data_IF_269469658444
#
_entry.id   IF_269469658444
#
_cell.length_a   1.000
_cell.length_b   1.000
_cell.length_c   1.000
_cell.angle_alpha   90.00
_cell.angle_beta   90.00
_cell.angle_gamma   90.00
#
_symmetry.space_group_name_H-M   'P 1'
#
loop_
_entity.id
_entity.type
_entity.pdbx_description
1 polymer ?
#
# COMPACT_ATOMS: atom_id res chain seq x y z
N UNK A 1 20.95 2.95 8.11
CA UNK A 1 21.49 3.22 9.25
C UNK A 1 22.79 4.54 8.69
N UNK A 2 23.24 4.62 7.84
CA UNK A 2 24.63 5.62 7.57
C UNK A 2 23.60 6.71 7.01
N UNK A 3 22.48 6.71 6.62
CA UNK A 3 21.82 7.96 6.23
C UNK A 3 21.18 8.84 7.30
N UNK A 4 21.05 8.03 8.77
CA UNK A 4 20.28 8.58 9.53
C UNK A 4 21.48 9.12 10.36
N UNK A 5 22.45 8.66 10.40
CA UNK A 5 24.01 9.08 10.96
C UNK A 5 24.19 10.63 10.25
N UNK A 6 23.99 10.80 9.13
CA UNK A 6 24.55 11.70 7.69
C UNK A 6 23.40 12.94 8.26
N UNK A 7 22.60 13.02 8.64
CA UNK A 7 21.72 14.06 9.12
C UNK A 7 22.01 14.66 9.96
N UNK A 8 22.80 14.16 10.88
CA UNK A 8 23.69 14.67 12.16
C UNK A 8 24.66 15.54 11.79
N UNK A 9 25.62 15.56 10.45
CA UNK A 9 26.51 15.83 10.16
C UNK A 9 26.79 17.24 9.06
N UNK A 10 27.23 17.95 9.37
CA UNK A 10 27.30 19.18 8.44
C UNK A 10 27.46 18.77 7.31
N UNK A 11 26.68 19.18 6.49
CA UNK A 11 26.71 18.81 4.86
C UNK A 11 25.61 17.94 4.60
N UNK A 12 25.23 16.72 5.75
CA UNK A 12 24.65 15.44 5.23
C UNK A 12 24.82 14.37 4.51
N UNK A 13 26.35 14.52 4.52
CA UNK A 13 26.82 13.21 4.03
C UNK A 13 27.83 12.81 4.40
N UNK A 14 27.95 11.25 5.33
CA UNK A 14 28.51 10.34 5.84
C UNK A 14 28.77 9.53 5.08
N UNK A 15 30.35 8.75 5.20
CA UNK A 15 31.14 7.61 4.79
C UNK A 15 31.25 6.77 5.72
N UNK A 16 30.89 5.48 5.15
CA UNK A 16 31.58 4.44 6.52
C UNK A 16 32.34 3.29 4.95
N UNK A 17 33.70 3.34 5.64
CA UNK A 17 34.86 2.56 5.02
C UNK A 17 34.51 0.84 5.78
N UNK A 18 34.54 -0.20 4.78
CA UNK A 18 34.18 -1.66 5.14
C UNK A 18 35.00 -1.58 6.60
N UNK A 19 36.06 -1.43 7.08
CA UNK A 19 36.98 -1.66 8.29
C UNK A 19 35.75 -0.58 9.30
N UNK A 20 35.28 -0.07 9.13
CA UNK A 20 34.66 1.14 10.21
C UNK A 20 33.23 0.82 10.25
N UNK A 21 32.50 -0.37 9.19
CA UNK A 21 31.29 -0.51 9.54
C UNK A 21 30.75 -1.54 10.50
N UNK A 22 31.57 -2.16 10.97
CA UNK A 22 31.42 -3.31 12.26
C UNK A 22 31.49 -2.77 13.34
N UNK A 23 32.33 -1.70 13.51
CA UNK A 23 32.70 -1.09 14.95
C UNK A 23 31.36 -0.11 14.95
N UNK A 24 31.08 0.67 14.14
CA UNK A 24 30.51 1.69 14.27
C UNK A 24 29.07 1.08 13.97
N UNK A 25 28.81 -0.04 13.35
CA UNK A 25 27.36 -0.52 13.58
C UNK A 25 26.89 -1.50 14.48
N UNK A 26 27.95 -1.95 15.84
CA UNK A 26 27.62 -2.63 16.73
C UNK A 26 27.39 -1.81 17.86
N UNK A 27 28.45 -0.30 17.91
CA UNK A 27 27.40 0.54 19.01
C UNK A 27 26.22 1.34 18.72
N UNK A 28 25.53 1.09 17.99
CA UNK A 28 24.23 1.15 17.64
C UNK A 28 23.05 1.05 18.44
N UNK A 29 22.13 1.71 19.06
CA UNK A 29 21.22 0.74 19.64
C UNK A 29 20.47 -0.51 18.69
N UNK A 30 19.80 -1.67 19.49
CA UNK A 30 19.02 -2.80 18.57
C UNK A 30 17.80 -2.30 18.14
N UNK A 31 17.44 -0.78 18.77
CA UNK A 31 15.87 -0.19 17.65
C UNK A 31 16.14 0.21 16.55
N UNK A 32 17.56 0.89 16.21
CA UNK A 32 17.91 1.44 14.55
C UNK A 32 18.29 0.49 14.10
N UNK A 33 18.38 -1.25 14.26
CA UNK A 33 18.97 -2.04 13.26
C UNK A 33 17.38 -1.99 12.03
N UNK A 34 17.62 -2.03 11.29
CA UNK A 34 16.45 -1.88 9.91
C UNK A 34 15.72 -3.15 9.93
N UNK A 35 14.22 -3.26 9.80
CA UNK A 35 13.48 -4.17 9.40
C UNK A 35 13.06 -4.51 11.17
N UNK A 36 13.70 -4.23 12.55
CA UNK A 36 13.82 -4.80 13.56
C UNK A 36 12.13 -4.03 14.34
N UNK A 37 11.71 -3.64 14.02
CA UNK A 37 10.82 -2.59 14.80
C UNK A 37 10.24 -3.44 15.93
N UNK A 38 9.08 -4.30 15.10
CA UNK A 38 8.26 -4.99 15.78
C UNK A 38 9.35 -6.74 16.61
N UNK A 39 10.56 -6.75 16.74
CA UNK A 39 11.23 -7.76 17.51
C UNK A 39 11.80 -6.98 18.05
N UNK A 40 12.12 -5.63 18.47
CA UNK A 40 13.51 -4.48 19.07
C UNK A 40 13.12 -4.98 20.32
N UNK A 41 11.48 -5.10 20.61
CA UNK A 41 11.64 -5.78 22.21
C UNK A 41 11.91 -6.89 22.78
N UNK A 42 11.68 -8.05 22.16
CA UNK A 42 11.91 -8.70 22.42
C UNK A 42 13.62 -9.32 22.64
N UNK A 43 14.61 -8.93 21.40
CA UNK A 43 15.83 -8.98 21.70
C UNK A 43 16.39 -7.63 22.57
N UNK A 44 15.40 -6.78 23.10
CA UNK A 44 15.91 -6.06 24.95
C UNK A 44 15.62 -7.10 25.81
N UNK A 45 14.40 -7.09 25.78
CA UNK A 45 13.83 -7.44 27.32
C UNK A 45 13.88 -8.86 27.48
N UNK A 46 13.61 -9.82 26.19
CA UNK A 46 14.15 -11.11 26.57
C UNK A 46 15.62 -12.32 26.54
N UNK A 47 15.74 -11.13 25.36
CA UNK A 47 17.57 -11.30 24.84
C UNK A 47 18.56 -10.41 25.15
N UNK A 48 18.30 -9.63 25.84
CA UNK A 48 19.41 -8.94 26.85
C UNK A 48 20.36 -8.04 25.96
N UNK A 49 19.78 -8.28 24.71
CA UNK A 49 20.49 -7.18 23.71
C UNK A 49 20.14 -5.89 23.70
N UNK A 50 20.85 -4.96 24.09
CA UNK A 50 20.88 -3.35 24.12
C UNK A 50 21.13 -3.02 22.66
N UNK A 51 22.48 -3.50 22.27
CA UNK A 51 23.19 -2.76 20.57
C UNK A 51 23.05 -3.90 19.67
N UNK A 52 23.54 -3.90 18.06
CA UNK A 52 23.36 -4.52 17.21
C UNK A 52 24.86 -5.38 17.32
N UNK A 53 25.54 -5.08 18.27
CA UNK A 53 26.68 -5.71 18.33
C UNK A 53 26.60 -6.74 19.30
N UNK A 54 25.43 -6.82 20.28
CA UNK A 54 25.06 -7.73 21.01
C UNK A 54 24.23 -8.63 20.56
N UNK A 55 23.63 -8.41 19.80
CA UNK A 55 22.82 -9.58 18.70
C UNK A 55 23.79 -10.14 18.13
N UNK A 56 24.46 -9.50 17.32
CA UNK A 56 26.12 -10.29 16.49
C UNK A 56 26.42 -11.39 17.16
N UNK A 57 26.99 -11.14 18.25
CA UNK A 57 27.56 -12.11 19.42
C UNK A 57 26.22 -13.14 19.91
N UNK A 58 25.00 -13.23 19.69
CA UNK A 58 24.54 -14.27 20.13
C UNK A 58 24.62 -15.23 19.07
N UNK A 59 24.65 -16.73 19.35
CA UNK A 59 24.55 -17.83 18.59
C UNK A 59 23.17 -17.82 17.78
N UNK A 60 23.40 -17.93 16.14
CA UNK A 60 22.63 -17.77 15.32
C UNK A 60 21.45 -18.57 15.45
N UNK A 61 21.51 -19.72 16.60
CA UNK A 61 20.18 -21.02 16.56
C UNK A 61 19.72 -20.26 18.08
N UNK A 62 20.13 -19.20 18.41
CA UNK A 62 18.86 -18.82 19.45
C UNK A 62 18.35 -17.65 19.22
N UNK A 63 18.73 -17.08 18.03
CA UNK A 63 18.03 -16.10 17.27
C UNK A 63 16.69 -17.09 16.14
N UNK A 64 17.54 -18.32 16.10
CA UNK A 64 16.47 -18.93 14.92
C UNK A 64 15.30 -19.44 16.09
N UNK A 65 15.72 -19.84 17.16
CA UNK A 65 14.97 -20.42 18.14
C UNK A 65 13.44 -19.38 18.27
N UNK A 66 14.02 -18.20 18.37
CA UNK A 66 12.93 -17.11 18.72
C UNK A 66 12.05 -16.28 17.56
N UNK A 67 13.04 -16.54 16.45
CA UNK A 67 12.39 -15.66 15.40
C UNK A 67 12.10 -16.42 14.21
N UNK A 68 12.51 -17.80 13.80
CA UNK A 68 12.64 -18.71 12.94
C UNK A 68 13.60 -18.31 11.73
N UNK A 69 13.28 -18.35 10.66
CA UNK A 69 13.56 -17.55 9.48
C UNK A 69 14.61 -15.93 9.74
N UNK A 70 13.62 -15.53 10.27
CA UNK A 70 14.41 -13.87 10.59
C UNK A 70 15.66 -14.37 11.44
N UNK A 71 15.71 -14.92 12.30
CA UNK A 71 17.06 -15.46 13.01
C UNK A 71 18.30 -14.94 12.47
N UNK A 72 18.59 -15.73 11.27
CA UNK A 72 19.27 -15.86 9.88
C UNK A 72 19.52 -14.58 9.56
N UNK A 73 18.41 -13.42 8.93
CA UNK A 73 18.57 -12.67 8.84
C UNK A 73 18.77 -11.68 9.62
N UNK A 74 18.52 -11.17 11.07
CA UNK A 74 18.59 -10.30 12.05
C UNK A 74 20.07 -10.15 12.16
N UNK A 75 20.62 -12.13 12.96
CA UNK A 75 22.29 -11.99 12.29
C UNK A 75 23.22 -11.53 11.50
N UNK A 76 23.05 -11.70 10.49
CA UNK A 76 23.30 -11.27 9.17
C UNK A 76 23.24 -9.90 9.10
N UNK A 77 22.32 -8.92 8.96
CA UNK A 77 22.47 -7.86 9.55
C UNK A 77 23.47 -7.19 10.36
N UNK A 78 23.43 -7.96 11.29
CA UNK A 78 24.10 -7.43 12.65
C UNK A 78 25.36 -7.52 12.68
N UNK A 79 25.98 -8.18 11.56
CA UNK A 79 27.72 -8.70 11.18
C UNK A 79 27.78 -8.06 9.95
N UNK A 80 26.67 -7.06 9.41
CA UNK A 80 27.14 -6.25 8.50
C UNK A 80 26.93 -7.03 6.97
N UNK A 81 26.63 -8.13 6.61
CA UNK A 81 26.41 -8.97 5.80
C UNK A 81 24.67 -8.26 5.02
N UNK A 82 24.76 -7.69 3.94
CA UNK A 82 23.45 -8.12 3.12
C UNK A 82 24.09 -8.31 1.45
N UNK A 83 23.50 -9.11 1.25
CA UNK A 83 23.38 -9.30 -0.23
C UNK A 83 22.34 -9.14 -1.27
N UNK A 84 21.55 -8.30 -1.18
CA UNK A 84 20.21 -8.11 -1.72
C UNK A 84 20.67 -7.23 -2.57
N UNK A 85 20.65 -7.81 -3.94
CA UNK A 85 20.79 -7.04 -5.15
C UNK A 85 20.27 -5.86 -5.32
N UNK A 86 20.96 -4.53 -6.04
CA UNK A 86 20.35 -3.10 -5.93
C UNK A 86 19.40 -3.82 -7.49
N UNK A 87 18.81 -3.52 -7.24
CA UNK A 87 17.72 -3.36 -8.74
C UNK A 87 17.61 -1.90 -9.06
N UNK A 88 18.04 -1.42 -10.03
CA UNK A 88 18.44 0.12 -10.19
C UNK A 88 16.87 0.12 -11.06
N UNK A 89 15.78 -0.75 -11.69
CA UNK A 89 14.92 -0.46 -12.12
C UNK A 89 13.58 -0.92 -11.23
N UNK A 90 13.43 -0.48 -9.93
CA UNK A 90 13.03 -1.14 -9.01
C UNK A 90 11.73 -0.27 -9.43
N UNK A 91 12.13 1.00 -9.61
CA UNK A 91 10.69 2.37 -10.28
C UNK A 91 10.02 1.82 -11.53
N UNK A 92 10.73 1.21 -12.21
CA UNK A 92 10.02 0.45 -13.49
C UNK A 92 9.40 -0.68 -13.40
N UNK A 93 9.44 -1.52 -12.27
CA UNK A 93 8.66 -2.64 -11.98
C UNK A 93 7.47 -1.95 -11.97
N UNK A 94 6.44 -3.25 -12.73
CA UNK A 94 4.75 -3.08 -12.60
C UNK A 94 3.73 -2.98 -10.86
N UNK A 95 3.23 -2.45 -10.72
CA UNK A 95 2.59 -2.72 -9.30
C UNK A 95 1.94 -3.86 -9.18
N UNK A 96 2.59 -4.58 -8.14
CA UNK A 96 2.07 -5.85 -7.78
C UNK A 96 0.18 -6.30 -7.14
N UNK A 97 0.37 -4.60 -6.50
CA UNK A 97 -1.48 -4.23 -6.10
C UNK A 97 -1.52 -3.14 -5.67
N UNK A 98 -3.01 -2.71 -5.60
CA UNK A 98 -3.55 -1.86 -5.24
C UNK A 98 -3.95 -1.59 -3.79
N UNK A 99 -3.78 -0.75 -3.01
CA UNK A 99 -4.11 -0.84 -1.49
C UNK A 99 -5.13 0.59 -1.48
N UNK A 100 -5.81 0.89 -0.94
CA UNK A 100 -6.04 1.80 -0.43
C UNK A 100 -6.85 1.62 1.14
N UNK A 101 -6.79 2.38 1.69
CA UNK A 101 -7.22 2.25 2.87
C UNK A 101 -7.58 4.00 4.15
N UNK A 102 -8.50 4.04 4.80
CA UNK A 102 -9.12 4.95 5.36
C UNK A 102 -9.30 4.69 6.65
N UNK A 103 -8.87 5.80 7.44
CA UNK A 103 -9.41 5.68 9.45
C UNK A 103 -10.43 7.19 8.95
N UNK A 104 -11.67 6.20 9.78
CA UNK A 104 -13.07 7.05 9.49
C UNK A 104 -13.44 7.98 10.57
N UNK A 105 -13.14 9.48 10.45
CA UNK A 105 -13.80 10.72 11.19
C UNK A 105 -14.13 10.16 13.00
N UNK A 106 -15.22 9.26 12.61
CA UNK A 106 -16.19 8.68 13.13
C UNK A 106 -16.58 7.20 13.18
N UNK A 107 -17.26 6.55 14.38
CA UNK A 107 -17.40 4.78 13.82
C UNK A 107 -17.97 4.44 13.40
N UNK A 108 -18.22 3.99 12.27
CA UNK A 108 -19.54 3.40 11.52
C UNK A 108 -20.43 2.24 11.56
N UNK A 109 -21.52 2.11 11.89
CA UNK A 109 -22.31 1.05 12.45
C UNK A 109 -23.70 0.32 11.37
N UNK A 110 -23.60 1.03 10.20
CA UNK A 110 -24.67 0.24 9.48
C UNK A 110 -24.26 0.15 8.46
N UNK A 111 -24.31 -1.08 8.12
CA UNK A 111 -23.83 -1.60 6.26
C UNK A 111 -24.10 -0.86 5.48
N UNK A 112 -24.75 0.16 5.33
CA UNK A 112 -25.00 0.74 4.08
C UNK A 112 -23.77 2.13 4.28
N UNK A 113 -23.36 2.12 5.17
CA UNK A 113 -22.47 3.41 5.05
C UNK A 113 -21.01 2.55 5.27
N UNK A 114 -20.78 1.62 5.94
CA UNK A 114 -19.47 0.35 5.48
C UNK A 114 -19.41 0.53 4.04
N UNK A 115 -20.65 0.22 3.18
CA UNK A 115 -20.40 -0.29 1.50
C UNK A 115 -20.28 0.66 1.43
N UNK A 116 -20.77 2.11 1.54
CA UNK A 116 -20.32 3.29 0.60
C UNK A 116 -18.77 3.79 0.76
N UNK A 117 -18.14 3.54 1.70
CA UNK A 117 -16.67 3.37 2.15
C UNK A 117 -16.20 2.69 1.40
N UNK A 118 -16.60 1.65 1.19
CA UNK A 118 -15.88 0.50 0.06
C UNK A 118 -16.08 0.60 -1.21
N UNK A 119 -17.18 1.36 -1.78
CA UNK A 119 -17.34 1.45 -2.93
C UNK A 119 -16.37 2.80 -3.50
N UNK A 120 -16.48 3.56 -2.41
CA UNK A 120 -15.55 4.71 -2.95
C UNK A 120 -13.57 4.30 -2.92
N UNK A 121 -13.42 3.58 -2.23
CA UNK A 121 -12.27 3.01 -1.92
C UNK A 121 -11.82 2.32 -3.37
N UNK A 122 -13.08 1.18 -3.44
CA UNK A 122 -12.72 0.72 -4.91
C UNK A 122 -12.94 1.27 -5.81
N UNK A 123 -13.43 2.47 -6.09
CA UNK A 123 -13.12 3.64 -6.90
C UNK A 123 -11.29 4.29 -7.26
N UNK A 124 -11.49 4.43 -6.16
CA UNK A 124 -10.22 5.19 -5.69
C UNK A 124 -8.87 3.91 -6.53
N UNK A 125 -8.65 2.75 -5.93
CA UNK A 125 -8.26 1.48 -6.45
C UNK A 125 -8.58 1.21 -7.99
N UNK A 126 -9.38 1.35 -8.43
CA UNK A 126 -9.66 0.78 -10.18
C UNK A 126 -9.33 2.17 -10.82
N UNK A 127 -8.93 3.12 -10.21
CA UNK A 127 -8.95 4.20 -10.98
C UNK A 127 -6.86 4.40 -11.23
N UNK A 128 -6.40 4.10 -10.17
CA UNK A 128 -4.49 3.49 -10.21
C UNK A 128 -4.51 2.71 -11.07
N UNK A 129 -5.53 1.40 -11.00
CA UNK A 129 -4.94 0.56 -11.92
C UNK A 129 -5.57 0.57 -13.57
N UNK A 130 -6.47 1.55 -13.96
CA UNK A 130 -6.82 1.70 -15.19
C UNK A 130 -6.10 2.56 -15.60
N UNK A 131 -5.41 3.99 -14.87
CA UNK A 131 -4.34 4.81 -15.43
C UNK A 131 -2.90 4.50 -15.41
N UNK A 132 -2.78 2.94 -14.84
CA UNK A 132 -1.39 1.95 -15.30
C UNK A 132 -1.85 0.74 -16.15
N UNK A 133 -2.90 0.47 -16.98
CA UNK A 133 -3.35 -0.39 -18.01
C UNK A 133 -2.99 -1.33 -16.94
N UNK A 134 -3.66 -1.81 -16.14
CA UNK A 134 -3.90 -3.12 -15.17
C UNK A 134 -4.81 -3.46 -15.10
N UNK A 135 -5.47 -5.10 -14.93
CA UNK A 135 -6.12 -5.60 -14.40
C UNK A 135 -6.01 -6.63 -13.33
N UNK A 136 -6.59 -6.80 -12.32
CA UNK A 136 -6.38 -7.48 -10.91
C UNK A 136 -7.30 -8.85 -11.15
N UNK A 137 -6.91 -9.74 -10.36
CA UNK A 137 -7.39 -11.27 -10.55
C UNK A 137 -8.25 -11.10 -8.89
N UNK A 138 -7.36 -10.27 -7.42
CA UNK A 138 -8.31 -11.24 -6.42
C UNK A 138 -8.37 -9.23 -5.95
N UNK A 139 -9.36 -9.46 -5.21
CA UNK A 139 -9.85 -8.43 -4.77
C UNK A 139 -10.17 -8.52 -3.10
N UNK A 140 -9.80 -7.56 -2.42
CA UNK A 140 -9.91 -8.14 -0.91
C UNK A 140 -10.18 -6.69 -0.13
N UNK A 141 -11.20 -6.75 1.28
CA UNK A 141 -11.53 -6.03 1.82
C UNK A 141 -10.75 -6.07 3.75
N UNK A 142 -10.69 -4.95 4.01
CA UNK A 142 -10.07 -5.10 5.38
C UNK A 142 -11.33 -4.44 6.50
N UNK A 143 -11.58 -4.50 7.48
CA UNK A 143 -12.12 -3.61 8.44
C UNK A 143 -11.15 -3.62 9.82
N UNK A 144 -10.68 -2.49 10.07
CA UNK A 144 -10.87 -2.66 11.56
C UNK A 144 -11.63 -2.27 12.47
N UNK A 145 -11.90 -2.65 13.56
CA UNK A 145 -12.78 -2.19 14.59
C UNK A 145 -12.42 -1.20 15.60
N UNK A 146 -12.79 -0.70 16.33
CA UNK A 146 -12.74 0.37 17.44
C UNK A 146 -11.91 0.12 18.24
N UNK A 147 -11.40 1.07 18.47
CA UNK A 147 -9.90 1.00 19.60
C UNK A 147 -8.25 0.46 18.79
N UNK A 148 -9.10 0.70 17.56
CA UNK A 148 -7.63 -0.28 16.52
C UNK A 148 -7.35 -1.70 16.98
N UNK A 149 -8.66 -2.21 17.52
CA UNK A 149 -8.36 -3.45 18.19
C UNK A 149 -9.41 -4.67 17.47
N UNK A 150 -8.78 -5.61 16.80
CA UNK A 150 -9.32 -6.62 15.94
C UNK A 150 -9.85 -6.24 14.70
N UNK A 151 -10.93 -6.92 14.16
CA UNK A 151 -11.01 -6.43 12.94
C UNK A 151 -10.68 -7.75 12.07
N UNK A 152 -10.95 -7.41 10.37
CA UNK A 152 -10.64 -9.03 9.60
C UNK A 152 -9.98 -7.93 8.29
N UNK A 153 -8.82 -8.91 7.61
CA UNK A 153 -8.84 -9.27 6.00
C UNK A 153 -9.66 -10.36 5.69
N UNK A 154 -9.81 -10.20 4.13
CA UNK A 154 -10.06 -11.38 3.61
C UNK A 154 -10.07 -10.90 2.65
N UNK A 155 -9.55 -11.86 1.71
CA UNK A 155 -9.81 -11.51 -0.07
C UNK A 155 -10.13 -12.62 -0.81
N UNK A 156 -10.23 -12.60 -2.41
CA UNK A 156 -11.47 -13.71 -3.65
C UNK A 156 -10.60 -13.22 -4.49
N UNK A 157 -10.05 -14.25 -4.96
CA UNK A 157 -9.74 -14.53 -6.56
C UNK A 157 -10.81 -14.90 -7.27
N UNK A 158 -10.91 -13.57 -8.10
CA UNK A 158 -11.76 -13.98 -9.30
C UNK A 158 -11.89 -14.92 -9.95
N UNK A 159 -13.19 -15.10 -10.72
CA UNK A 159 -12.72 -16.22 -12.11
C UNK A 159 -12.40 -15.75 -13.22
N UNK A 160 -12.50 -14.17 -13.53
CA UNK A 160 -12.00 -13.36 -14.35
C UNK A 160 -11.73 -12.00 -13.69
N UNK A 161 -10.39 -11.72 -14.56
CA UNK A 161 -9.77 -10.12 -13.79
C UNK A 161 -10.70 -8.93 -14.44
N UNK A 162 -10.53 -8.18 -13.28
CA UNK A 162 -10.76 -6.78 -13.61
C UNK A 162 -10.18 -6.00 -12.66
N UNK A 163 -10.75 -4.74 -13.64
CA UNK A 163 -10.20 -2.99 -12.90
C UNK A 163 -11.29 -2.04 -12.89
N UNK A 164 -12.60 -2.57 -13.37
CA UNK A 164 -13.88 -1.44 -13.17
C UNK A 164 -14.74 -1.92 -11.71
N UNK A 165 -15.36 -1.01 -10.94
CA UNK A 165 -15.69 -1.45 -9.42
C UNK A 165 -17.45 -2.16 -9.62
N UNK A 166 -17.91 -2.20 -11.08
CA UNK A 166 -18.98 -2.54 -11.43
C UNK A 166 -18.80 -4.43 -11.18
N UNK A 167 -17.50 -4.98 -11.64
CA UNK A 167 -17.08 -6.08 -11.99
C UNK A 167 -16.39 -6.88 -10.03
N UNK A 168 -16.09 -6.04 -9.49
CA UNK A 168 -15.41 -5.68 -8.07
C UNK A 168 -16.43 -5.83 -6.92
N UNK A 169 -17.16 -5.03 -6.96
CA UNK A 169 -17.92 -4.42 -5.84
C UNK A 169 -19.05 -6.03 -5.18
N UNK A 170 -19.32 -6.53 -6.30
CA UNK A 170 -20.20 -7.79 -5.75
C UNK A 170 -19.47 -8.75 -4.73
N UNK A 171 -18.48 -8.54 -4.97
CA UNK A 171 -17.19 -9.52 -4.61
C UNK A 171 -16.52 -9.20 -2.92
N UNK A 172 -16.58 -7.91 -2.98
CA UNK A 172 -16.46 -6.74 -1.88
C UNK A 172 -17.71 -6.93 -0.99
N UNK A 173 -19.08 -6.72 -1.36
CA UNK A 173 -19.87 -6.98 -1.24
C UNK A 173 -20.23 -8.30 -0.37
N UNK A 174 -20.35 -9.25 -1.33
CA UNK A 174 -19.85 -11.00 -0.33
C UNK A 174 -19.23 -10.77 0.74
N UNK A 175 -17.47 -10.75 0.74
CA UNK A 175 -16.65 -10.56 1.35
C UNK A 175 -17.37 -9.78 3.00
N UNK A 176 -18.19 -8.78 2.71
CA UNK A 176 -18.46 -7.29 3.96
C UNK A 176 -19.70 -8.39 4.43
N UNK A 177 -20.50 -8.96 3.95
CA UNK A 177 -21.82 -9.23 4.54
C UNK A 177 -21.29 -10.43 5.22
N UNK A 178 -20.60 -11.63 5.06
CA UNK A 178 -19.81 -13.14 5.25
C UNK A 178 -19.14 -13.03 6.73
N UNK A 179 -18.26 -11.64 6.69
CA UNK A 179 -17.37 -11.64 8.18
C UNK A 179 -17.36 -10.27 8.83
N UNK A 180 -18.47 -9.30 8.53
CA UNK A 180 -18.94 -8.55 9.42
C UNK A 180 -20.01 -8.77 10.40
N UNK A 181 -19.84 -8.55 11.55
CA UNK A 181 -20.28 -9.07 12.38
C UNK A 181 -21.18 -7.68 13.06
N UNK A 182 -21.73 -6.54 12.25
CA UNK A 182 -21.52 -5.81 12.77
C UNK A 182 -21.30 -4.53 13.52
N UNK A 183 -20.09 -5.28 14.38
CA UNK A 183 -18.81 -4.48 15.43
C UNK A 183 -18.69 -2.80 14.40
N UNK A 184 -18.95 -1.87 15.37
CA UNK A 184 -18.29 -0.52 14.87
C UNK A 184 -16.95 -0.75 14.43
N UNK A 185 -17.14 0.10 13.07
CA UNK A 185 -15.74 0.08 11.84
C UNK A 185 -15.33 1.39 12.29
N UNK A 186 -14.08 1.61 12.23
CA UNK A 186 -12.78 2.51 12.60
C UNK A 186 -12.24 2.98 11.47
N UNK A 187 -11.79 1.56 10.79
CA UNK A 187 -10.93 1.59 9.07
C UNK A 187 -11.54 1.11 8.05
N UNK A 188 -11.33 1.23 6.96
CA UNK A 188 -11.47 0.25 5.87
C UNK A 188 -10.58 0.48 4.59
N UNK A 189 -10.14 -0.66 4.20
CA UNK A 189 -9.40 -1.03 3.43
C UNK A 189 -9.82 -2.03 2.54
N UNK A 190 -9.40 -1.72 0.80
CA UNK A 190 -10.02 -2.21 -0.52
C UNK A 190 -8.45 -2.35 -0.96
N UNK A 191 -8.20 -3.71 -1.55
CA UNK A 191 -7.35 -4.11 -2.67
C UNK A 191 -7.45 -4.43 -3.94
N UNK A 192 -6.44 -4.44 -4.51
CA UNK A 192 -6.71 -5.63 -5.94
C UNK A 192 -5.22 -6.19 -6.05
N UNK A 193 -5.13 -7.36 -5.95
CA UNK A 193 -3.88 -8.04 -6.59
C UNK A 193 -3.83 -8.59 -7.53
N UNK A 194 -2.37 -9.47 -7.48
CA UNK A 194 -2.28 -10.47 -9.05
C UNK A 194 -3.00 -9.81 -10.23
N UNK A 195 -1.67 -8.38 -10.38
CA UNK A 195 -2.11 -7.36 -11.13
C UNK A 195 -1.42 -7.88 -12.78
N UNK A 196 -2.22 -7.79 -13.95
CA UNK A 196 -1.38 -7.94 -15.24
C UNK A 196 -1.52 -6.94 -16.11
N UNK A 197 -0.87 -6.51 -17.30
CA UNK A 197 -1.00 -5.80 -18.39
C UNK A 197 -2.56 -6.02 -18.94
N UNK A 198 -3.79 -4.97 -19.04
CA UNK A 198 -5.02 -5.51 -19.56
C UNK A 198 -5.16 -5.94 -21.28
N UNK A 199 -4.09 -5.60 -21.97
CA UNK A 199 -2.94 -6.18 -23.31
C UNK A 199 -2.96 -7.49 -23.61
N UNK A 200 -2.33 -8.46 -22.07
CA UNK A 200 -2.15 -9.48 -22.37
C UNK A 200 -3.46 -10.49 -21.81
N UNK A 201 -5.08 -10.01 -22.05
CA UNK A 201 -6.31 -10.89 -21.61
C UNK A 201 -6.85 -11.19 -23.37
N UNK A 202 -7.09 -11.90 -23.81
CA UNK A 202 -7.92 -12.43 -24.81
C UNK A 202 -9.77 -11.91 -24.36
N UNK A 203 -10.07 -11.27 -25.53
CA UNK A 203 -11.24 -10.64 -25.55
C UNK A 203 -12.58 -11.76 -25.42
N UNK A 204 -13.40 -12.12 -24.83
CA UNK A 204 -14.73 -12.50 -24.85
C UNK A 204 -15.55 -12.07 -25.75
N UNK A 205 -15.77 -13.28 -26.52
CA UNK A 205 -16.90 -13.07 -28.28
C UNK A 205 -18.39 -12.60 -27.76
N UNK A 206 -18.93 -12.91 -26.63
CA UNK A 206 -19.94 -12.93 -26.81
C UNK A 206 -21.25 -11.87 -25.95
N UNK A 207 -19.97 -10.74 -24.98
CA UNK A 207 -20.69 -9.94 -24.42
C UNK A 207 -21.22 -8.22 -24.64
N UNK A 208 -21.93 -7.58 -24.67
CA UNK A 208 -22.52 -6.39 -25.38
C UNK A 208 -21.20 -5.19 -24.29
N UNK A 209 -20.06 -5.63 -24.65
CA UNK A 209 -19.17 -4.87 -23.65
C UNK A 209 -18.45 -3.58 -24.30
N UNK A 210 -18.43 -3.40 -25.96
CA UNK A 210 -18.41 -2.56 -26.50
C UNK A 210 -18.93 -1.46 -26.33
N UNK A 211 -20.11 -1.36 -25.82
CA UNK A 211 -20.94 -0.30 -25.44
C UNK A 211 -20.30 0.44 -23.91
N UNK A 212 -20.64 -0.62 -23.12
CA UNK A 212 -20.22 -0.09 -21.67
C UNK A 212 -18.17 -0.05 -21.69
N UNK A 213 -17.57 -0.40 -22.77
CA UNK A 213 -16.26 -0.15 -23.00
C UNK A 213 -16.07 1.51 -23.33
N UNK A 214 -16.75 1.67 -24.80
CA UNK A 214 -16.95 3.24 -24.66
C UNK A 214 -17.40 4.12 -23.49
N UNK A 215 -18.66 3.86 -23.01
CA UNK A 215 -18.45 4.63 -21.85
C UNK A 215 -17.69 4.90 -21.22
N UNK A 216 -16.51 3.86 -20.08
CA UNK A 216 -15.64 3.91 -19.48
C UNK A 216 -14.83 4.88 -20.10
N UNK A 217 -13.93 4.61 -21.38
CA UNK A 217 -13.45 5.13 -21.95
C UNK A 217 -13.09 6.98 -21.91
N UNK A 218 -14.97 7.05 -22.07
CA UNK A 218 -15.37 8.90 -22.46
C UNK A 218 -14.96 9.17 -20.64
N UNK A 219 -15.58 8.38 -19.47
CA UNK A 219 -15.71 8.52 -18.31
C UNK A 219 -14.00 9.12 -18.70
N UNK A 220 -13.02 8.62 -18.09
CA UNK A 220 -11.79 7.84 -18.21
C UNK A 220 -11.20 9.44 -19.05
N UNK A 221 -11.50 9.25 -20.32
CA UNK A 221 -10.77 10.91 -21.00
C UNK A 221 -11.57 12.10 -19.93
N UNK A 222 -12.86 12.41 -19.29
CA UNK A 222 -13.27 13.52 -19.20
C UNK A 222 -12.43 13.82 -17.78
N UNK A 223 -12.31 12.27 -16.92
CA UNK A 223 -11.46 12.61 -15.50
C UNK A 223 -9.95 13.24 -16.15
N UNK A 224 -9.16 12.83 -17.14
CA UNK A 224 -8.08 12.83 -17.31
C UNK A 224 -8.07 14.23 -18.36
N UNK A 225 -8.88 15.03 -18.57
CA UNK A 225 -8.94 16.45 -18.89
C UNK A 225 -9.53 17.60 -17.81
N UNK A 226 -10.24 16.95 -16.98
CA UNK A 226 -11.24 18.05 -16.23
C UNK A 226 -11.07 17.56 -14.23
N UNK A 227 -9.99 16.75 -14.30
CA UNK A 227 -10.24 15.81 -12.98
C UNK A 227 -10.79 15.07 -12.92
N UNK A 228 -10.20 14.31 -11.49
CA UNK A 228 -11.02 13.62 -10.81
C UNK A 228 -12.62 13.54 -10.18
N UNK A 229 -12.36 14.59 -9.73
CA UNK A 229 -13.66 15.77 -9.45
C UNK A 229 -15.07 15.75 -10.13
N UNK A 230 -14.67 15.80 -11.62
CA UNK A 230 -15.87 15.99 -12.93
C UNK A 230 -16.97 15.51 -12.79
N UNK A 231 -16.66 14.09 -12.52
CA UNK A 231 -17.71 13.20 -12.62
C UNK A 231 -17.51 12.42 -11.12
N UNK A 232 -18.55 12.71 -10.47
CA UNK A 232 -19.04 11.59 -9.23
C UNK A 232 -20.11 10.81 -9.03
N UNK A 233 -20.26 9.55 -8.64
CA UNK A 233 -21.55 8.95 -8.49
C UNK A 233 -22.43 9.75 -7.66
N UNK A 234 -23.85 9.77 -8.25
CA UNK A 234 -24.54 10.99 -7.26
C UNK A 234 -24.83 10.15 -5.56
N UNK A 235 -24.53 8.96 -5.79
CA UNK A 235 -24.47 8.11 -4.10
C UNK A 235 -23.51 8.55 -3.51
N UNK A 236 -22.23 9.59 -4.24
CA UNK A 236 -21.44 10.01 -2.90
C UNK A 236 -21.88 11.49 -2.87
N UNK A 237 -22.03 12.01 -2.94
CA UNK A 237 -22.72 13.48 -3.18
C UNK A 237 -23.70 13.36 -1.97
N UNK A 238 -24.65 12.28 -1.95
CA UNK A 238 -25.63 12.41 -1.05
C UNK A 238 -25.25 12.39 0.84
N UNK A 239 -23.63 12.46 0.85
CA UNK A 239 -22.88 12.42 1.87
C UNK A 239 -21.90 13.35 2.36
N UNK A 240 -21.99 14.49 1.40
CA UNK A 240 -20.79 15.60 0.86
C UNK A 240 -19.52 16.17 1.85
N UNK A 241 -20.10 16.16 3.27
CA UNK A 241 -19.58 16.49 4.13
C UNK A 241 -17.96 15.93 4.60
N UNK A 242 -17.84 14.90 4.17
CA UNK A 242 -16.60 14.02 4.32
C UNK A 242 -15.65 13.71 3.18
N UNK A 243 -16.22 13.90 2.53
CA UNK A 243 -15.64 14.15 1.00
C UNK A 243 -15.12 15.36 0.83
N UNK A 244 -15.60 16.26 1.17
CA UNK A 244 -15.32 17.94 1.03
C UNK A 244 -14.27 17.96 2.02
N UNK A 245 -14.76 17.06 3.22
CA UNK A 245 -13.20 17.66 4.34
C UNK A 245 -11.82 16.89 4.37
N UNK A 246 -11.92 15.96 3.35
CA UNK A 246 -11.12 14.74 2.73
C UNK A 246 -10.22 15.64 1.70
N UNK A 247 -10.88 16.30 0.66
CA UNK A 247 -10.47 16.67 -0.45
C UNK A 247 -9.53 18.03 0.04
N UNK A 248 -10.16 18.91 1.12
CA UNK A 248 -9.67 19.92 1.84
C UNK A 248 -8.17 19.28 2.42
N UNK A 249 -8.28 18.31 3.38
CA UNK A 249 -7.02 18.11 3.84
C UNK A 249 -6.28 16.89 2.81
N UNK A 250 -6.34 16.75 1.94
CA UNK A 250 -5.36 15.94 1.14
C UNK A 250 -4.48 17.08 0.23
N UNK A 251 -5.84 18.35 -0.18
CA UNK A 251 -5.11 19.45 -0.85
C UNK A 251 -4.58 20.22 0.18
N UNK A 252 -4.56 20.58 0.96
CA UNK A 252 -3.58 21.11 2.47
C UNK A 252 -2.63 19.77 3.31
N UNK A 253 -2.43 18.27 2.57
CA UNK A 253 -1.67 17.50 3.42
C UNK A 253 -0.69 17.53 2.33
N UNK A 254 -0.73 18.73 1.06
CA UNK A 254 0.21 17.92 0.17
C UNK A 254 0.85 16.89 -1.14
N UNK A 255 -0.40 15.91 -0.43
CA UNK A 255 -0.68 14.25 -0.61
C UNK A 255 -0.52 14.17 -2.15
N UNK A 256 -0.85 15.18 -3.19
CA UNK A 256 -0.73 14.81 -4.76
C UNK A 256 0.12 15.91 -5.03
N UNK A 257 1.26 15.65 -5.77
CA UNK A 257 1.86 16.34 -6.52
C UNK A 257 1.76 15.70 -7.86
N UNK A 258 0.62 16.04 -8.98
CA UNK A 258 0.82 15.91 -10.32
C UNK A 258 1.83 16.15 -10.97
N UNK A 259 2.55 15.32 -11.58
CA UNK A 259 3.30 15.66 -12.88
C UNK A 259 3.00 16.56 -13.53
N UNK A 260 3.55 18.43 -13.53
CA UNK A 260 3.36 19.28 -14.43
C UNK A 260 3.05 18.53 -16.04
N UNK A 261 2.00 18.95 -16.70
CA UNK A 261 2.22 18.72 -18.15
C UNK A 261 3.32 18.97 -18.78
N UNK A 262 4.59 18.65 -19.22
CA UNK A 262 5.65 19.02 -20.10
C UNK A 262 5.25 19.82 -21.14
N UNK A 263 5.23 20.99 -21.67
CA UNK A 263 5.31 21.41 -22.88
C UNK A 263 5.44 21.00 -24.09
N UNK A 264 4.85 20.09 -24.66
CA UNK A 264 5.07 19.45 -26.07
C UNK A 264 5.82 20.28 -27.02
N UNK A 265 6.94 19.70 -27.28
CA UNK A 265 7.78 20.77 -27.99
C UNK A 265 7.36 20.59 -29.66
N UNK A 266 6.50 21.51 -29.77
CA UNK A 266 6.11 21.88 -31.27
C UNK A 266 7.51 21.22 -32.47
N UNK A 267 7.41 20.42 -32.94
CA UNK A 267 8.45 19.93 -33.95
C UNK A 267 7.35 20.91 -34.87
N UNK A 268 8.64 21.93 -35.39
CA UNK A 268 8.27 23.04 -36.75
C UNK A 268 9.60 22.51 -37.59
N UNK A 269 9.22 22.44 -39.00
CA UNK A 269 10.37 22.12 -39.71
C UNK A 269 10.49 23.65 -40.39
#
# INVERSE_FOLDING_TARGET
>A
MANQAAKKVHGGVLWWREEDVLETLHALPVTDMWGVKRRAQTLQSEMGCTTIGDVARLPVGQLRAQFGVWGDVLHRWACGIDSSDLNPDTMSVPHQGYHLRTTLPREVRRRADVALVVLELLDGVCARALASHQVGRRVGLGLTYEHHQGGFYRAKTLPEMGNRSEQLLPTLDELLDRHWDGTPVRAVGVSLDLLQFEGALQPSLFEDRVKREVLWQTVDAVHSRFGATSLMRASSVTKAEQMLERLEWERSAGAVTFPEATPSKKTEG
#
